data_IF_170055112391
#
_entry.id   IF_170055112391
#
_cell.length_a   1.000
_cell.length_b   1.000
_cell.length_c   1.000
_cell.angle_alpha   90.00
_cell.angle_beta   90.00
_cell.angle_gamma   90.00
#
_symmetry.space_group_name_H-M   'P 1'
#
loop_
_entity.id
_entity.type
_entity.pdbx_description
1 polymer ?
#
# COMPACT_ATOMS: atom_id res chain seq x y z
N UNK A 1 -2.74 -15.93 15.96
CA UNK A 1 -2.38 -14.92 15.08
C UNK A 1 -1.38 -14.96 14.27
N UNK A 2 -1.37 -14.63 12.89
CA UNK A 2 -0.29 -14.48 11.68
C UNK A 2 -0.04 -12.88 11.62
N UNK A 3 1.64 -12.86 11.68
CA UNK A 3 1.93 -11.59 11.52
C UNK A 3 2.46 -11.31 10.19
N UNK A 4 2.00 -10.58 9.57
CA UNK A 4 2.75 -10.39 8.22
C UNK A 4 4.19 -9.45 8.69
N UNK A 5 5.36 -10.47 7.80
CA UNK A 5 6.67 -9.50 7.98
C UNK A 5 7.15 -8.87 6.71
N UNK A 6 7.13 -7.72 6.29
CA UNK A 6 7.57 -7.06 5.24
C UNK A 6 9.19 -6.87 5.64
N UNK A 7 9.78 -6.59 4.10
CA UNK A 7 11.11 -6.74 3.70
C UNK A 7 11.35 -5.31 4.28
N UNK A 8 12.76 -5.34 5.16
CA UNK A 8 13.43 -4.24 5.71
C UNK A 8 13.03 -2.84 4.66
N UNK A 9 13.47 -3.15 3.45
CA UNK A 9 13.43 -1.56 2.66
C UNK A 9 11.71 -0.76 2.83
N UNK A 10 10.57 -1.68 3.25
CA UNK A 10 9.64 -1.21 3.35
C UNK A 10 9.26 -0.95 4.89
N UNK A 11 9.57 -0.72 5.66
CA UNK A 11 9.39 -0.48 6.64
C UNK A 11 10.83 0.01 7.54
N UNK A 12 11.83 0.07 6.72
CA UNK A 12 13.06 0.82 7.51
C UNK A 12 12.92 2.20 7.35
N UNK A 13 12.94 2.95 5.92
CA UNK A 13 13.32 4.09 5.72
C UNK A 13 11.22 5.00 5.52
N UNK A 14 10.60 5.57 6.39
CA UNK A 14 9.22 6.10 6.21
C UNK A 14 9.60 7.25 5.74
N UNK A 15 8.26 7.70 4.66
CA UNK A 15 8.04 9.47 4.62
C UNK A 15 6.99 9.36 4.81
N UNK A 16 6.11 10.18 5.55
CA UNK A 16 5.17 10.68 5.83
C UNK A 16 4.21 11.41 4.88
N UNK A 17 3.76 10.85 4.20
CA UNK A 17 2.76 11.53 2.95
C UNK A 17 1.94 10.56 2.53
N UNK A 18 0.99 11.55 1.23
CA UNK A 18 -0.11 10.81 0.63
C UNK A 18 0.85 9.39 -0.02
N UNK A 19 0.25 8.26 -0.14
CA UNK A 19 0.83 6.95 -0.91
C UNK A 19 -0.90 6.77 -1.64
N UNK A 20 -0.31 6.27 -3.19
CA UNK A 20 -1.65 5.87 -3.88
C UNK A 20 -1.22 4.52 -3.53
N UNK A 21 -2.18 3.46 -3.32
CA UNK A 21 -2.15 2.15 -3.59
C UNK A 21 -2.55 1.56 -4.79
N UNK A 22 -2.19 0.63 -5.53
CA UNK A 22 -2.93 0.36 -6.63
C UNK A 22 -3.00 -0.79 -7.00
N UNK A 23 -4.40 -1.91 -7.13
CA UNK A 23 -4.12 -3.30 -7.40
C UNK A 23 -4.71 -3.52 -8.70
N UNK A 24 -3.71 -4.23 -9.20
CA UNK A 24 -4.10 -4.79 -10.69
C UNK A 24 -4.94 -6.10 -10.97
N UNK A 25 -6.14 -6.19 -10.91
CA UNK A 25 -6.59 -7.72 -10.71
C UNK A 25 -6.39 -8.48 -11.98
N UNK A 26 -6.85 -9.89 -11.92
CA UNK A 26 -6.11 -10.82 -12.88
C UNK A 26 -6.95 -10.57 -14.27
N UNK A 27 -7.94 -10.12 -13.98
CA UNK A 27 -9.10 -10.03 -15.43
C UNK A 27 -8.68 -8.52 -16.39
N UNK A 28 -7.15 -8.07 -15.36
CA UNK A 28 -6.92 -6.55 -15.77
C UNK A 28 -7.46 -5.19 -15.39
N UNK A 29 -8.14 -5.28 -14.73
CA UNK A 29 -8.78 -3.92 -14.20
C UNK A 29 -7.92 -3.55 -12.76
N UNK A 30 -8.13 -1.92 -12.97
CA UNK A 30 -7.43 -1.72 -11.76
C UNK A 30 -8.31 -0.54 -11.23
N UNK A 31 -7.51 -0.61 -10.11
CA UNK A 31 -8.28 0.51 -8.57
C UNK A 31 -7.32 0.90 -7.47
N UNK A 32 -7.49 2.05 -7.35
CA UNK A 32 -6.56 2.66 -6.41
C UNK A 32 -7.29 3.25 -5.85
N UNK A 33 -6.70 3.81 -4.47
CA UNK A 33 -7.10 4.74 -3.29
C UNK A 33 -6.06 5.50 -2.54
N UNK A 34 -6.23 6.42 -2.25
CA UNK A 34 -5.32 7.07 -1.41
C UNK A 34 -4.99 6.95 -0.19
N UNK A 35 -3.46 7.22 0.78
CA UNK A 35 -3.57 7.11 2.09
C UNK A 35 -2.72 8.01 2.63
N UNK A 36 -2.90 8.35 3.53
CA UNK A 36 -1.73 9.02 4.18
C UNK A 36 -0.72 8.17 5.52
N UNK A 37 0.22 8.17 5.35
CA UNK A 37 1.11 6.77 5.60
C UNK A 37 2.60 7.37 5.91
N UNK A 38 2.97 6.71 6.62
CA UNK A 38 4.31 7.05 6.92
C UNK A 38 5.61 5.68 6.05
N UNK A 39 5.02 4.42 6.28
CA UNK A 39 5.60 3.61 4.94
C UNK A 39 4.46 2.74 3.55
N UNK A 40 5.22 2.10 2.50
CA UNK A 40 4.55 1.51 1.90
C UNK A 40 3.65 0.76 2.30
N UNK A 41 4.32 0.00 3.25
CA UNK A 41 3.58 -0.87 3.84
C UNK A 41 2.27 -0.95 4.57
N UNK A 42 2.18 0.24 4.87
CA UNK A 42 0.99 0.74 6.12
C UNK A 42 0.25 1.32 5.00
N UNK A 43 0.09 2.22 4.21
CA UNK A 43 -0.50 2.13 2.73
C UNK A 43 -1.04 0.97 2.36
N UNK A 44 -0.50 -0.14 1.57
CA UNK A 44 -0.70 -1.31 1.16
C UNK A 44 -1.83 -2.27 2.38
N UNK A 45 -1.37 -1.45 3.37
CA UNK A 45 -2.27 -2.35 4.68
C UNK A 45 -3.59 -1.94 4.66
N UNK A 46 -3.76 -0.51 4.69
CA UNK A 46 -4.86 0.26 4.79
C UNK A 46 -6.07 -0.43 3.42
N UNK A 47 -5.13 -0.64 2.25
CA UNK A 47 -5.97 -0.48 1.38
C UNK A 47 -6.30 -1.99 1.94
N UNK A 48 -6.09 -3.32 2.12
CA UNK A 48 -6.20 -4.27 2.10
C UNK A 48 -7.29 -4.56 3.32
N UNK A 49 -7.34 -3.84 4.34
CA UNK A 49 -8.05 -3.80 4.85
C UNK A 49 -9.83 -3.21 4.51
N UNK A 50 -9.89 -2.13 3.89
CA UNK A 50 -10.34 -1.44 3.34
C UNK A 50 -11.37 -2.22 2.36
N UNK A 51 -10.36 -2.59 1.28
CA UNK A 51 -11.08 -3.45 0.37
C UNK A 51 -10.84 -5.11 0.38
N UNK A 52 -10.50 -5.38 1.39
CA UNK A 52 -10.20 -6.85 1.53
C UNK A 52 -9.24 -7.43 0.68
N UNK A 53 -9.03 -8.75 0.37
CA UNK A 53 -8.21 -9.18 -0.59
C UNK A 53 -8.12 -9.14 -1.65
N UNK A 54 -6.96 -9.04 -2.75
CA UNK A 54 -6.66 -8.50 -3.83
C UNK A 54 -6.31 -9.89 -4.30
N UNK A 55 -6.64 -10.29 -5.83
CA UNK A 55 -6.54 -11.56 -6.49
C UNK A 55 -5.27 -10.76 -7.42
N UNK A 56 -4.55 -10.52 -7.71
CA UNK A 56 -3.16 -10.09 -8.45
C UNK A 56 -2.15 -9.23 -7.79
N UNK A 57 -2.06 -8.05 -8.41
CA UNK A 57 -0.85 -7.30 -7.64
C UNK A 57 -1.43 -6.25 -7.11
N UNK A 58 -0.51 -5.59 -6.31
CA UNK A 58 -0.58 -4.46 -4.75
C UNK A 58 0.95 -3.62 -5.57
N UNK A 59 0.49 -2.27 -5.40
CA UNK A 59 1.64 -1.19 -5.39
C UNK A 59 1.19 -0.32 -4.68
N UNK A 60 2.36 0.39 -3.62
CA UNK A 60 2.36 1.68 -3.19
C UNK A 60 3.37 2.92 -3.68
N UNK A 61 2.86 3.97 -3.84
CA UNK A 61 3.91 4.66 -4.14
C UNK A 61 3.31 6.06 -3.82
N UNK A 62 4.26 6.86 -3.23
CA UNK A 62 4.13 7.90 -2.34
C UNK A 62 4.03 9.67 -3.37
N UNK A 63 2.75 9.87 -3.68
CA UNK A 63 2.30 11.02 -4.67
C UNK A 63 2.59 12.49 -3.85
N UNK A 64 2.75 12.64 -2.83
CA UNK A 64 2.71 13.54 -2.43
C UNK A 64 3.34 13.77 -0.89
N UNK A 65 4.67 14.06 -0.78
CA UNK A 65 5.55 13.88 0.45
C UNK A 65 4.89 14.98 1.26
N UNK A 66 5.08 14.89 2.76
CA UNK A 66 4.63 15.70 3.94
C UNK A 66 5.72 15.65 4.75
N UNK A 67 6.07 17.01 5.08
CA UNK A 67 6.93 17.43 6.33
C UNK A 67 6.57 17.08 7.58
#
# INVERSE_FOLDING_TARGET
>A
MRFISYPPQLIGKGQWGIWRVTATYQDGRTHSAAYEAFTMAEAMRRYLMEFGKVRGEIHAKIIQKKS
#
